data_IF_345628361303
#
_entry.id   IF_345628361303
#
_cell.length_a   1.000
_cell.length_b   1.000
_cell.length_c   1.000
_cell.angle_alpha   90.00
_cell.angle_beta   90.00
_cell.angle_gamma   90.00
#
_symmetry.space_group_name_H-M   'P 1'
#
loop_
_entity.id
_entity.type
_entity.pdbx_description
1 polymer ?
#
# COMPACT_ATOMS: atom_id res chain seq x y z
N UNK A 1 -24.20 3.24 12.52
CA UNK A 1 -22.94 2.74 12.09
C UNK A 1 -22.88 1.80 10.61
N UNK A 2 -23.85 1.82 9.79
CA UNK A 2 -23.52 1.52 8.44
C UNK A 2 -23.46 2.62 7.52
N UNK A 3 -23.24 3.47 7.75
CA UNK A 3 -22.75 4.35 6.77
C UNK A 3 -21.71 4.81 6.51
N UNK A 4 -20.63 3.68 6.33
CA UNK A 4 -19.74 3.70 6.22
C UNK A 4 -19.07 2.54 5.48
N UNK A 5 -20.06 1.39 5.35
CA UNK A 5 -20.13 0.07 4.89
C UNK A 5 -20.58 0.06 2.88
N UNK A 6 -19.32 0.13 2.43
CA UNK A 6 -19.85 -0.31 0.95
C UNK A 6 -19.66 -1.49 0.62
N UNK A 7 -20.59 -1.98 -0.02
CA UNK A 7 -20.49 -3.55 -0.32
C UNK A 7 -20.76 -4.12 -2.10
N UNK A 8 -20.26 -4.70 -2.74
CA UNK A 8 -19.95 -4.71 -4.10
C UNK A 8 -19.33 -6.61 -4.30
N UNK A 9 -19.57 -6.80 -5.73
CA UNK A 9 -18.71 -8.20 -5.90
C UNK A 9 -18.16 -7.68 -7.29
N UNK A 10 -16.97 -8.88 -7.07
CA UNK A 10 -16.28 -8.99 -8.25
C UNK A 10 -15.81 -10.60 -8.82
N UNK A 11 -15.96 -10.34 -9.98
CA UNK A 11 -15.08 -12.25 -10.50
C UNK A 11 -14.11 -12.46 -10.18
N UNK A 12 -14.27 -13.70 -9.42
CA UNK A 12 -12.56 -14.34 -9.51
C UNK A 12 -11.64 -14.87 -10.59
N UNK A 13 -12.21 -14.50 -11.54
CA UNK A 13 -11.91 -15.46 -13.01
C UNK A 13 -10.72 -14.33 -13.73
N UNK A 14 -10.01 -14.97 -13.91
CA UNK A 14 -8.41 -14.22 -14.00
C UNK A 14 -8.14 -13.05 -12.27
N UNK A 15 -8.28 -13.63 -11.54
CA UNK A 15 -7.97 -12.88 -10.36
C UNK A 15 -6.74 -13.65 -9.57
N UNK A 16 -5.00 -13.31 -9.58
CA UNK A 16 -4.19 -14.19 -9.47
C UNK A 16 -3.93 -13.63 -8.06
N UNK A 17 -3.91 -12.09 -7.56
CA UNK A 17 -3.93 -11.84 -5.87
C UNK A 17 -4.94 -10.85 -5.63
N UNK A 18 -4.95 -10.38 -4.29
CA UNK A 18 -5.64 -9.79 -3.90
C UNK A 18 -5.19 -8.90 -2.38
N UNK A 19 -4.72 -7.76 -2.67
CA UNK A 19 -4.09 -7.19 -1.57
C UNK A 19 -5.40 -6.13 -0.82
N UNK A 20 -5.57 -6.38 0.15
CA UNK A 20 -6.01 -5.29 1.14
C UNK A 20 -5.14 -4.47 1.97
N UNK A 21 -5.24 -3.42 1.91
CA UNK A 21 -4.27 -2.19 3.10
C UNK A 21 -4.84 -1.71 3.70
N UNK A 22 -4.31 -1.04 4.46
CA UNK A 22 -4.99 0.11 5.53
C UNK A 22 -4.24 1.66 4.92
N UNK A 23 -5.15 2.65 4.94
CA UNK A 23 -4.27 3.80 4.31
C UNK A 23 -3.15 4.10 5.16
N UNK A 24 -2.61 4.04 6.42
CA UNK A 24 -1.28 3.58 6.74
C UNK A 24 0.06 2.91 5.75
N UNK A 25 -1.12 2.40 4.79
CA UNK A 25 -0.03 1.47 3.53
C UNK A 25 -0.07 2.57 2.66
N UNK A 26 1.17 2.88 1.17
CA UNK A 26 1.16 3.76 0.61
C UNK A 26 2.32 3.49 -0.50
N UNK A 27 2.01 3.63 -1.80
CA UNK A 27 3.09 3.89 -2.73
C UNK A 27 3.77 4.61 -2.85
N UNK A 28 5.13 4.23 -2.47
CA UNK A 28 6.37 5.18 -2.61
C UNK A 28 6.36 5.96 -3.99
N UNK A 29 6.78 7.40 -3.71
CA UNK A 29 6.61 8.21 -4.81
C UNK A 29 8.27 7.96 -5.58
N UNK A 30 7.97 7.23 -6.65
CA UNK A 30 8.89 6.88 -7.44
C UNK A 30 8.68 7.63 -9.07
N UNK A 31 7.68 7.87 -9.32
CA UNK A 31 7.75 8.66 -10.35
C UNK A 31 6.46 9.62 -10.37
N UNK A 32 6.29 11.22 -11.19
CA UNK A 32 5.33 12.18 -11.07
C UNK A 32 3.67 10.71 -11.18
N UNK A 33 3.68 9.88 -12.09
CA UNK A 33 2.64 9.29 -12.25
C UNK A 33 1.90 8.65 -10.61
N UNK A 34 0.73 8.58 -10.03
CA UNK A 34 0.07 7.92 -9.14
C UNK A 34 -0.05 6.32 -9.72
N UNK A 35 -0.43 6.02 -10.78
CA UNK A 35 -1.10 5.11 -11.67
C UNK A 35 0.50 4.51 -11.87
N UNK A 36 1.50 5.03 -11.91
CA UNK A 36 3.08 3.91 -12.27
C UNK A 36 3.36 3.64 -10.77
N UNK A 37 3.24 4.50 -9.38
CA UNK A 37 3.71 4.07 -8.37
C UNK A 37 3.15 3.38 -7.94
N UNK A 38 1.39 3.09 -8.27
CA UNK A 38 0.44 1.93 -7.52
C UNK A 38 1.48 0.57 -8.39
N UNK A 39 1.36 0.85 -9.41
CA UNK A 39 1.53 -0.65 -10.10
C UNK A 39 3.30 -0.94 -9.88
N UNK A 40 3.81 -0.34 -9.44
CA UNK A 40 5.32 -0.57 -8.96
C UNK A 40 5.29 -1.68 -7.60
N UNK A 41 4.34 -0.42 -6.36
CA UNK A 41 3.56 -1.36 -5.31
C UNK A 41 2.99 -2.41 -5.21
N UNK A 42 2.53 -2.67 -6.46
CA UNK A 42 1.42 -3.92 -6.50
C UNK A 42 2.53 -4.80 -6.83
N UNK A 43 3.49 -4.97 -7.87
CA UNK A 43 4.55 -5.26 -8.06
C UNK A 43 5.40 -6.05 -7.20
N UNK A 44 5.89 -5.50 -6.40
CA UNK A 44 6.97 -5.38 -5.42
C UNK A 44 6.65 -6.02 -4.20
N UNK A 45 5.14 -6.03 -3.67
CA UNK A 45 4.08 -6.91 -2.81
C UNK A 45 3.82 -8.38 -3.26
N UNK A 46 4.00 -8.63 -4.77
CA UNK A 46 3.49 -9.31 -5.21
C UNK A 46 5.27 -10.85 -5.84
N UNK A 47 5.98 -9.78 -5.78
CA UNK A 47 7.56 -10.60 -6.06
C UNK A 47 7.84 -10.76 -4.69
N UNK A 48 8.29 -9.78 -4.30
CA UNK A 48 9.27 -9.93 -2.70
C UNK A 48 7.98 -10.19 -1.11
N UNK A 49 6.80 -10.02 -1.23
CA UNK A 49 5.88 -10.10 -0.49
C UNK A 49 6.11 -8.53 0.35
N UNK A 50 4.77 -8.78 1.44
CA UNK A 50 4.12 -8.01 1.95
C UNK A 50 4.86 -7.23 2.88
N UNK A 51 6.10 -8.08 3.78
CA UNK A 51 6.98 -7.98 4.68
C UNK A 51 8.18 -6.85 4.28
N UNK A 52 8.42 -7.47 3.09
CA UNK A 52 9.86 -6.79 2.38
C UNK A 52 9.21 -5.26 1.98
N UNK A 53 7.82 -4.85 1.71
CA UNK A 53 7.22 -3.46 1.52
C UNK A 53 7.38 -2.87 2.84
N UNK A 54 6.83 -3.35 3.72
CA UNK A 54 6.90 -2.62 4.92
C UNK A 54 7.78 -2.42 5.62
N UNK A 55 8.99 -3.21 5.56
CA UNK A 55 10.57 -2.77 5.68
C UNK A 55 10.67 -1.77 5.34
N UNK A 56 10.46 -1.54 3.50
CA UNK A 56 10.80 -0.25 3.13
C UNK A 56 10.82 0.77 3.50
N UNK A 57 9.06 0.69 3.32
CA UNK A 57 8.22 1.55 3.78
C UNK A 57 8.72 2.60 5.41
N UNK A 58 8.89 1.85 6.05
CA UNK A 58 9.02 1.93 7.63
C UNK A 58 10.43 2.80 7.49
N UNK A 59 11.68 2.19 6.74
CA UNK A 59 12.86 3.26 6.47
C UNK A 59 12.72 4.17 5.85
N UNK A 60 11.32 4.42 4.88
CA UNK A 60 11.75 6.00 3.91
C UNK A 60 11.11 6.47 4.76
N UNK A 61 10.26 6.33 5.94
CA UNK A 61 9.63 7.18 6.84
C UNK A 61 10.68 7.51 7.96
N UNK A 62 11.38 6.89 8.37
CA UNK A 62 12.74 6.47 9.18
C UNK A 62 13.63 7.99 9.03
N UNK A 63 14.08 7.79 7.70
CA UNK A 63 14.72 8.52 6.98
C UNK A 63 14.35 9.93 6.95
N UNK A 64 12.82 9.83 6.45
CA UNK A 64 12.38 12.01 6.47
C UNK A 64 11.83 12.21 7.48
N UNK A 65 12.66 12.14 8.79
CA UNK A 65 12.54 12.69 9.95
C UNK A 65 12.14 14.03 9.77
N UNK A 66 12.37 14.81 8.84
CA UNK A 66 11.94 16.26 8.28
C UNK A 66 11.12 16.48 7.65
N UNK A 67 10.38 15.37 7.06
CA UNK A 67 8.91 15.90 6.23
C UNK A 67 9.60 16.52 5.49
N UNK A 68 10.57 17.00 4.56
CA UNK A 68 10.66 17.26 3.64
C UNK A 68 10.36 16.84 2.42
N UNK A 69 9.91 15.49 2.25
CA UNK A 69 9.43 14.64 1.12
C UNK A 69 8.11 14.48 0.62
N UNK A 70 7.53 14.49 1.82
CA UNK A 70 6.10 14.27 1.96
C UNK A 70 5.32 14.77 2.94
N UNK A 71 4.28 15.81 2.69
CA UNK A 71 3.56 16.91 3.32
C UNK A 71 2.84 16.37 4.67
N UNK A 72 2.46 15.01 4.66
CA UNK A 72 0.84 14.33 4.86
C UNK A 72 1.21 13.17 5.49
N UNK A 73 2.91 12.44 6.10
CA UNK A 73 2.82 11.79 6.65
C UNK A 73 2.14 11.83 8.06
N UNK A 74 1.21 10.89 8.71
CA UNK A 74 1.22 10.73 9.68
C UNK A 74 2.34 9.72 10.10
N UNK A 75 3.10 9.68 10.49
CA UNK A 75 4.11 8.67 10.78
C UNK A 75 4.19 7.48 11.81
N UNK A 76 2.94 7.42 12.52
CA UNK A 76 2.02 6.92 13.04
C UNK A 76 0.64 6.14 12.92
N UNK A 77 0.45 5.52 11.49
CA UNK A 77 -0.54 5.39 11.70
C UNK A 77 -0.82 3.77 11.24
N UNK A 78 -1.73 3.24 12.19
CA UNK A 78 -1.71 1.63 11.71
C UNK A 78 -1.48 1.14 10.62
N UNK A 79 -0.54 0.21 10.67
CA UNK A 79 -0.36 -0.33 8.69
C UNK A 79 -0.90 -1.91 9.20
N UNK A 80 -1.79 -2.34 8.51
CA UNK A 80 -2.02 -3.35 8.21
C UNK A 80 -2.31 -3.78 6.71
N UNK A 81 -1.82 -4.97 6.47
CA UNK A 81 -2.01 -5.64 5.04
C UNK A 81 -2.39 -7.36 5.09
N UNK A 82 -3.34 -7.91 4.07
CA UNK A 82 -3.22 -9.32 3.23
C UNK A 82 -3.20 -9.03 2.16
N UNK A 83 -2.31 -10.39 1.91
CA UNK A 83 -2.26 -10.75 0.65
C UNK A 83 -2.86 -12.07 0.50
N UNK A 84 -3.78 -12.39 -0.69
CA UNK A 84 -4.73 -13.15 -0.78
C UNK A 84 -3.51 -14.05 -2.28
N UNK A 85 -3.22 -15.21 -2.54
CA UNK A 85 -3.26 -15.73 -3.72
C UNK A 85 -4.09 -16.70 -4.17
N UNK A 86 -4.62 -16.37 -4.95
CA UNK A 86 -5.82 -17.68 -6.03
C UNK A 86 -5.36 -18.83 -7.07
#
# INVERSE_FOLDING_TARGET
MYKFLESGKISRQGLTHLILFTDGIYPLKYSDSENENTFIFIREVIENGLSSYLEKLNKFEDEDVQRKKISRLKISDDKAAILIKF
#
